data_IF_702027293325
#
_entry.id   IF_702027293325
#
_cell.length_a   1.000
_cell.length_b   1.000
_cell.length_c   1.000
_cell.angle_alpha   90.00
_cell.angle_beta   90.00
_cell.angle_gamma   90.00
#
_symmetry.space_group_name_H-M   'P 1'
#
loop_
_entity.id
_entity.type
_entity.pdbx_description
1 polymer ?
#
# COMPACT_ATOMS: atom_id res chain seq x y z
N UNK A 1 41.45 -66.33 -10.50
CA UNK A 1 41.11 -64.81 -10.59
C UNK A 1 39.78 -64.88 -9.68
N UNK A 2 39.41 -64.40 -8.49
CA UNK A 2 38.37 -63.85 -7.97
C UNK A 2 37.43 -63.45 -8.47
N UNK A 3 36.26 -64.02 -8.96
CA UNK A 3 35.17 -63.21 -9.19
C UNK A 3 34.47 -62.47 -8.19
N UNK A 4 34.37 -60.89 -8.61
CA UNK A 4 34.07 -59.76 -7.36
C UNK A 4 32.74 -60.81 -6.97
N UNK A 5 32.93 -60.64 -5.67
CA UNK A 5 31.27 -60.55 -4.98
C UNK A 5 30.68 -59.60 -5.30
N UNK A 6 29.27 -59.87 -5.24
CA UNK A 6 28.14 -59.19 -5.77
C UNK A 6 27.98 -57.53 -4.58
N UNK A 7 28.63 -57.66 -3.40
CA UNK A 7 28.37 -56.90 -2.59
C UNK A 7 29.70 -55.74 -2.76
N UNK A 8 30.81 -55.87 -3.38
CA UNK A 8 31.49 -55.33 -3.37
C UNK A 8 31.29 -54.31 -4.85
N UNK A 9 30.80 -54.76 -5.48
CA UNK A 9 29.91 -53.90 -6.70
C UNK A 9 29.20 -53.22 -5.96
N UNK A 10 28.22 -53.25 -5.08
CA UNK A 10 27.31 -52.65 -4.37
C UNK A 10 28.30 -51.69 -3.71
N UNK A 11 28.70 -51.65 -3.05
CA UNK A 11 29.69 -50.89 -2.37
C UNK A 11 30.21 -49.76 -3.01
N UNK A 12 30.64 -50.19 -3.98
CA UNK A 12 31.66 -49.62 -4.94
C UNK A 12 30.88 -48.10 -5.39
N UNK A 13 29.60 -49.13 -6.11
CA UNK A 13 28.33 -48.11 -6.70
C UNK A 13 28.05 -47.21 -5.46
N UNK A 14 27.63 -47.40 -4.26
CA UNK A 14 27.26 -46.56 -3.38
C UNK A 14 28.19 -45.17 -2.82
N UNK A 15 29.40 -45.77 -2.93
CA UNK A 15 30.37 -44.66 -2.82
C UNK A 15 30.85 -43.56 -3.45
N UNK A 16 30.45 -44.40 -4.84
CA UNK A 16 30.47 -43.08 -5.84
C UNK A 16 28.93 -42.70 -6.00
N UNK A 17 27.63 -42.71 -5.73
CA UNK A 17 27.07 -42.28 -5.89
C UNK A 17 26.35 -41.64 -4.88
N UNK A 18 26.65 -41.39 -3.67
CA UNK A 18 26.51 -40.69 -2.35
C UNK A 18 26.73 -38.95 -2.37
N UNK A 19 27.91 -39.01 -2.93
CA UNK A 19 29.09 -37.79 -3.45
C UNK A 19 27.95 -37.26 -4.74
N UNK A 20 27.89 -37.65 -5.12
CA UNK A 20 27.30 -37.24 -6.58
C UNK A 20 25.59 -36.83 -6.11
N UNK A 21 24.34 -37.51 -5.50
CA UNK A 21 23.78 -37.40 -4.79
C UNK A 21 23.62 -35.70 -4.14
N UNK A 22 24.35 -35.90 -3.04
CA UNK A 22 24.57 -34.26 -2.44
C UNK A 22 25.15 -33.12 -3.44
N UNK A 23 25.75 -33.87 -4.24
CA UNK A 23 25.88 -32.20 -5.05
C UNK A 23 24.87 -31.77 -5.39
N UNK A 24 24.78 -33.03 -6.17
CA UNK A 24 22.79 -32.67 -7.11
C UNK A 24 22.34 -32.19 -6.05
N UNK A 25 22.18 -32.47 -4.95
CA UNK A 25 20.72 -32.10 -3.50
C UNK A 25 21.10 -30.49 -3.67
N UNK A 26 22.65 -30.02 -2.97
CA UNK A 26 23.32 -28.92 -3.15
C UNK A 26 23.21 -27.76 -4.30
N UNK A 27 23.51 -28.27 -4.76
CA UNK A 27 22.78 -27.54 -6.39
C UNK A 27 21.49 -26.96 -6.55
N UNK A 28 20.61 -27.84 -6.20
CA UNK A 28 18.99 -27.43 -6.18
C UNK A 28 18.82 -26.79 -5.15
N UNK A 29 18.93 -26.76 -3.82
CA UNK A 29 18.80 -26.31 -2.57
C UNK A 29 19.38 -24.83 -2.88
N UNK A 30 20.80 -24.48 -3.51
CA UNK A 30 21.52 -23.50 -3.70
C UNK A 30 20.77 -22.09 -4.89
N UNK A 31 20.26 -22.96 -6.30
CA UNK A 31 19.20 -22.47 -6.47
C UNK A 31 17.81 -21.88 -6.50
N UNK A 32 17.51 -22.72 -5.61
CA UNK A 32 16.28 -22.51 -5.61
C UNK A 32 16.31 -21.03 -3.99
N UNK A 33 16.79 -21.53 -3.15
CA UNK A 33 17.26 -19.96 -2.38
C UNK A 33 17.56 -19.20 -2.58
N UNK A 34 18.28 -18.92 -3.87
CA UNK A 34 19.15 -17.62 -4.69
C UNK A 34 17.81 -16.84 -5.38
N UNK A 35 16.88 -17.72 -5.91
CA UNK A 35 15.94 -17.63 -6.72
C UNK A 35 14.89 -16.71 -5.55
N UNK A 36 14.42 -17.81 -4.18
CA UNK A 36 14.15 -16.70 -3.45
C UNK A 36 14.36 -15.35 -2.62
N UNK A 37 15.50 -15.39 -2.63
CA UNK A 37 15.84 -13.98 -1.83
C UNK A 37 15.99 -13.12 -3.27
N UNK A 38 16.12 -13.45 -4.14
CA UNK A 38 16.13 -12.34 -5.46
C UNK A 38 14.76 -12.04 -5.25
N UNK A 39 13.60 -12.72 -4.99
CA UNK A 39 12.25 -12.22 -5.51
C UNK A 39 12.06 -11.63 -3.94
N UNK A 40 12.18 -11.73 -2.73
CA UNK A 40 12.40 -11.16 -1.51
C UNK A 40 12.59 -10.24 -1.64
N UNK A 41 14.51 -10.10 -1.90
CA UNK A 41 15.21 -8.07 -2.56
C UNK A 41 14.04 -7.44 -3.24
N UNK A 42 13.47 -7.86 -3.85
CA UNK A 42 12.77 -7.16 -5.37
C UNK A 42 11.23 -7.00 -5.04
N UNK A 43 10.67 -7.05 -3.99
CA UNK A 43 9.47 -7.16 -3.25
C UNK A 43 9.91 -6.10 -2.00
N UNK A 44 10.82 -6.31 -1.13
CA UNK A 44 11.30 -5.59 -0.57
C UNK A 44 11.91 -3.94 -0.86
N UNK A 45 12.35 -4.07 -2.04
CA UNK A 45 12.79 -2.76 -2.85
C UNK A 45 11.10 -1.72 -3.27
N UNK A 46 10.59 -2.53 -3.71
CA UNK A 46 9.49 -1.98 -4.00
C UNK A 46 8.33 -1.48 -3.25
N UNK A 47 8.05 -2.56 -1.83
CA UNK A 47 7.66 -2.17 -0.28
C UNK A 47 8.25 -0.49 0.00
N UNK A 48 9.49 -0.47 -0.10
CA UNK A 48 10.09 0.84 0.25
C UNK A 48 9.87 2.07 -0.41
N UNK A 49 9.76 1.59 -2.19
CA UNK A 49 9.02 2.72 -3.03
C UNK A 49 7.65 2.78 -2.61
N UNK A 50 7.01 2.00 -2.38
CA UNK A 50 5.04 2.39 -2.58
C UNK A 50 4.79 3.10 -0.85
N UNK A 51 5.48 2.27 0.46
CA UNK A 51 5.01 2.64 1.66
C UNK A 51 4.72 4.08 1.99
N UNK A 52 5.81 4.98 1.33
CA UNK A 52 5.67 6.06 2.00
C UNK A 52 4.81 7.01 0.96
N UNK A 53 4.47 6.46 -0.21
CA UNK A 53 3.40 7.39 -0.92
C UNK A 53 1.52 7.32 -0.69
N UNK A 54 1.76 5.62 0.05
CA UNK A 54 0.36 4.79 0.59
C UNK A 54 0.14 5.77 1.75
N UNK A 55 1.57 6.12 2.61
CA UNK A 55 0.99 6.57 3.86
C UNK A 55 1.21 8.17 3.39
N UNK A 56 1.63 8.85 2.44
CA UNK A 56 0.81 10.10 2.04
C UNK A 56 -0.61 10.51 1.97
N UNK A 57 -1.11 9.52 0.82
CA UNK A 57 -2.04 9.52 0.20
C UNK A 57 -3.59 8.94 1.93
N UNK A 58 -2.94 8.37 2.48
CA UNK A 58 -3.12 7.78 4.09
C UNK A 58 -3.56 9.37 5.07
N UNK A 59 -2.81 9.92 5.51
CA UNK A 59 -2.57 10.77 5.59
C UNK A 59 -3.10 12.20 5.11
N UNK A 60 -3.26 12.07 3.77
CA UNK A 60 -4.24 13.25 3.05
C UNK A 60 -5.71 12.88 3.43
N UNK A 61 -5.84 11.51 3.15
CA UNK A 61 -7.34 11.34 3.56
C UNK A 61 -8.16 11.52 4.67
N UNK A 62 -7.18 11.49 5.98
CA UNK A 62 -7.37 10.99 7.18
C UNK A 62 -7.47 12.49 8.19
N UNK A 63 -7.01 13.79 7.16
CA UNK A 63 -6.49 14.99 7.83
C UNK A 63 -5.45 14.74 9.14
N UNK A 64 -4.55 13.46 8.77
CA UNK A 64 -3.77 13.31 9.65
C UNK A 64 -1.70 14.09 9.07
N UNK A 65 -1.23 14.27 9.50
CA UNK A 65 0.68 15.03 9.49
C UNK A 65 0.26 16.25 8.49
N UNK A 66 0.84 16.55 7.20
CA UNK A 66 1.21 17.48 6.38
C UNK A 66 -0.22 18.00 5.37
N UNK A 67 -0.98 17.25 5.38
CA UNK A 67 -2.19 17.05 5.11
C UNK A 67 -2.68 18.57 4.66
N UNK A 68 -2.45 19.53 5.42
CA UNK A 68 -3.14 20.98 5.18
C UNK A 68 -2.08 21.28 4.01
N UNK A 69 -1.49 21.28 3.78
CA UNK A 69 -0.03 21.69 3.16
C UNK A 69 0.05 21.11 1.25
N UNK A 70 -0.96 20.18 0.82
CA UNK A 70 -1.21 18.88 -0.05
C UNK A 70 -1.80 19.65 -0.89
N UNK A 71 -1.36 20.50 -1.95
CA UNK A 71 -2.51 20.13 -3.25
C UNK A 71 -3.40 19.10 -3.66
N UNK A 72 -4.76 19.16 -4.02
CA UNK A 72 -5.52 18.26 -4.62
C UNK A 72 -4.61 17.85 -5.65
N UNK A 73 -4.47 18.68 -6.53
CA UNK A 73 -3.04 18.54 -7.85
C UNK A 73 -1.80 17.42 -7.34
N UNK A 74 -1.39 17.82 -6.10
CA UNK A 74 -0.04 17.09 -5.42
C UNK A 74 -1.11 15.71 -5.56
N UNK A 75 -1.52 15.20 -4.69
CA UNK A 75 -2.52 13.83 -4.68
C UNK A 75 -2.98 12.93 -5.54
N UNK A 76 -3.56 13.50 -6.57
CA UNK A 76 -3.94 13.31 -7.93
C UNK A 76 -2.67 12.99 -8.70
N UNK A 77 -1.35 13.39 -8.94
CA UNK A 77 0.02 12.92 -9.02
C UNK A 77 0.57 12.14 -7.94
N UNK A 78 -0.31 12.13 -7.07
CA UNK A 78 0.80 10.88 -6.09
C UNK A 78 0.06 9.66 -6.61
N UNK A 79 -1.44 9.62 -6.95
CA UNK A 79 -2.19 8.84 -7.49
C UNK A 79 -1.63 8.12 -8.98
N UNK A 80 -1.16 8.78 -9.63
CA UNK A 80 -0.65 8.49 -10.97
C UNK A 80 0.72 7.97 -10.67
N UNK A 81 1.75 8.50 -9.53
CA UNK A 81 2.87 7.32 -9.03
C UNK A 81 2.46 6.23 -8.48
N UNK A 82 2.06 6.33 -7.89
CA UNK A 82 1.23 5.01 -6.88
C UNK A 82 1.09 3.99 -8.52
N UNK A 83 0.23 3.66 -8.82
CA UNK A 83 -0.62 2.92 -10.08
C UNK A 83 0.38 3.16 -11.01
N UNK A 84 1.32 4.06 -11.57
CA UNK A 84 2.45 3.49 -12.38
C UNK A 84 3.36 2.64 -11.26
N UNK A 85 3.94 3.05 -10.43
CA UNK A 85 4.75 1.99 -9.93
C UNK A 85 4.06 0.37 -9.53
N UNK A 86 2.89 0.49 -8.56
CA UNK A 86 2.33 -0.92 -8.38
C UNK A 86 1.88 -1.49 -9.54
N UNK A 87 1.35 -1.07 -10.88
CA UNK A 87 1.14 -1.85 -11.95
C UNK A 87 2.41 -2.41 -12.32
N UNK A 88 3.27 -2.20 -12.22
CA UNK A 88 4.63 -2.70 -12.84
C UNK A 88 5.19 -3.80 -11.61
N UNK A 89 4.99 -3.42 -10.18
CA UNK A 89 5.44 -4.50 -9.39
C UNK A 89 4.26 -5.30 -8.56
N UNK A 90 2.90 -5.00 -9.28
CA UNK A 90 2.06 -6.07 -9.22
C UNK A 90 2.23 -7.71 -9.46
N UNK A 91 3.07 -8.28 -10.77
CA UNK A 91 2.89 -9.63 -10.88
C UNK A 91 4.17 -10.26 -9.84
N UNK A 92 5.17 -9.26 -8.97
CA UNK A 92 5.65 -9.66 -7.69
C UNK A 92 5.13 -9.99 -6.48
N UNK A 93 3.97 -9.47 -6.62
CA UNK A 93 3.09 -9.69 -5.15
C UNK A 93 1.61 -10.27 -5.35
N UNK A 94 1.47 -11.20 -3.96
CA UNK A 94 -0.14 -11.60 -4.34
C UNK A 94 -1.61 -11.09 -4.95
N UNK A 95 -2.53 -11.72 -5.08
CA UNK A 95 -4.06 -11.40 -5.61
C UNK A 95 -4.49 -10.67 -4.33
N UNK A 96 -4.01 -10.68 -3.66
CA UNK A 96 -4.53 -10.28 -2.11
C UNK A 96 -4.04 -8.81 -1.74
N UNK A 97 -3.24 -8.57 -2.58
CA UNK A 97 -2.49 -7.36 -2.31
C UNK A 97 -2.93 -5.97 -3.51
N UNK A 98 -3.31 -7.14 -4.28
CA UNK A 98 -3.39 -6.63 -5.69
C UNK A 98 -5.14 -6.13 -5.29
N UNK A 99 -5.93 -6.91 -5.01
CA UNK A 99 -7.20 -6.81 -3.91
C UNK A 99 -7.00 -5.69 -3.13
N UNK A 100 -6.62 -5.57 -2.09
CA UNK A 100 -6.24 -4.62 -1.18
C UNK A 100 -6.18 -3.06 -1.88
N UNK A 101 -5.20 -3.20 -2.76
CA UNK A 101 -4.52 -2.01 -3.51
C UNK A 101 -5.55 -1.42 -4.24
N UNK A 102 -6.16 -2.03 -4.98
CA UNK A 102 -8.16 -1.52 -5.46
C UNK A 102 -8.92 -1.32 -4.86
N UNK A 103 -9.09 -1.92 -3.51
CA UNK A 103 -9.94 -1.44 -2.57
C UNK A 103 -9.60 0.47 -2.03
N UNK A 104 -8.63 0.43 -1.82
CA UNK A 104 -7.88 1.87 -1.44
C UNK A 104 -8.32 2.62 -2.74
N UNK A 105 -7.72 2.22 -3.63
CA UNK A 105 -7.44 3.10 -4.64
C UNK A 105 -9.36 3.57 -4.69
N UNK A 106 -10.21 2.41 -5.23
CA UNK A 106 -11.50 2.70 -4.62
C UNK A 106 -12.09 4.22 -4.02
N UNK A 107 -11.53 3.50 -2.62
CA UNK A 107 -11.90 4.79 -1.49
C UNK A 107 -11.07 6.09 -2.08
N UNK A 108 -10.20 5.67 -2.14
CA UNK A 108 -9.49 7.20 -2.34
C UNK A 108 -10.21 8.30 -3.69
N UNK A 109 -10.14 7.33 -5.01
CA UNK A 109 -10.74 7.77 -6.85
C UNK A 109 -11.79 7.39 -6.84
N UNK A 110 -12.58 8.20 -7.69
CA UNK A 110 -13.38 7.96 -8.24
C UNK A 110 -12.57 8.09 -9.38
N UNK A 111 -12.46 6.65 -10.10
CA UNK A 111 -11.40 6.37 -11.57
C UNK A 111 -12.69 6.23 -12.82
N UNK A 112 -11.92 6.46 -13.92
CA UNK A 112 -13.07 6.38 -15.07
C UNK A 112 -14.19 7.30 -15.01
N UNK A 113 -13.53 8.59 -15.59
CA UNK A 113 -13.88 9.85 -15.91
C UNK A 113 -14.18 9.66 -17.78
N UNK A 114 -14.08 10.97 -17.98
CA UNK A 114 -14.04 10.99 -19.60
C UNK A 114 -12.98 10.74 -19.78
N UNK A 115 -12.51 10.42 -21.18
CA UNK A 115 -10.84 10.44 -22.05
C UNK A 115 -10.09 11.29 -21.67
N UNK A 116 -8.82 11.44 -20.99
CA UNK A 116 -8.02 12.42 -20.44
C UNK A 116 -8.61 13.05 -19.45
N UNK A 117 -9.50 12.33 -18.60
CA UNK A 117 -9.59 13.59 -17.26
C UNK A 117 -9.17 12.89 -16.30
N UNK A 118 -8.77 13.72 -15.40
CA UNK A 118 -8.02 13.76 -13.93
C UNK A 118 -8.67 12.63 -13.08
N UNK A 119 -8.61 11.79 -12.28
CA UNK A 119 -9.09 11.33 -11.19
C UNK A 119 -9.57 12.25 -10.13
N UNK A 120 -11.10 11.88 -9.71
CA UNK A 120 -11.64 12.88 -8.23
C UNK A 120 -11.28 12.19 -7.03
N UNK A 121 -11.46 12.95 -6.37
CA UNK A 121 -10.79 12.85 -4.97
C UNK A 121 -11.95 12.61 -4.09
N UNK A 122 -12.46 11.32 -3.78
CA UNK A 122 -13.61 11.21 -3.05
C UNK A 122 -13.34 11.51 -1.54
N UNK A 123 -13.67 12.88 -1.38
CA UNK A 123 -13.83 13.37 -0.15
C UNK A 123 -14.17 14.90 -0.47
N UNK A 124 -14.38 15.61 0.52
CA UNK A 124 -14.61 17.30 0.36
C UNK A 124 -13.37 18.66 0.64
N UNK A 125 -13.51 19.42 0.32
CA UNK A 125 -12.30 20.60 -0.21
C UNK A 125 -12.89 21.11 1.06
N UNK A 126 -14.23 21.74 1.42
CA UNK A 126 -14.33 22.22 2.92
C UNK A 126 -13.23 22.87 3.70
N UNK A 127 -12.52 21.38 4.42
CA UNK A 127 -11.56 21.39 5.72
C UNK A 127 -10.31 21.74 5.00
N UNK A 128 -10.39 21.76 3.39
CA UNK A 128 -8.68 21.92 3.02
C UNK A 128 -8.63 22.85 2.58
N UNK A 129 -9.80 23.83 1.87
CA UNK A 129 -9.50 25.01 1.73
C UNK A 129 -9.59 25.82 3.04
N UNK A 130 -10.03 25.48 3.97
CA UNK A 130 -9.98 26.31 5.56
C UNK A 130 -8.86 26.09 6.18
N UNK A 131 -8.14 24.75 6.19
CA UNK A 131 -6.88 24.75 6.39
C UNK A 131 -5.65 24.94 6.17
N UNK A 132 -5.81 25.11 4.50
CA UNK A 132 -4.78 25.33 3.66
C UNK A 132 -3.68 26.72 4.45
N UNK A 133 -2.15 25.86 4.46
CA UNK A 133 -0.96 26.53 5.05
C UNK A 133 0.22 26.82 3.68
N UNK A 134 0.40 26.28 3.02
CA UNK A 134 1.35 26.39 2.30
C UNK A 134 1.03 28.03 1.73
N UNK A 135 2.39 28.03 1.89
CA UNK A 135 2.89 29.86 1.36
C UNK A 135 3.63 30.24 0.45
N UNK A 136 3.79 28.97 -0.78
CA UNK A 136 4.22 28.90 -1.98
C UNK A 136 2.98 29.79 -3.05
N UNK A 137 2.24 28.74 -3.05
CA UNK A 137 0.64 29.12 -3.09
C UNK A 137 -0.52 29.20 -2.92
N UNK A 138 -1.46 30.02 -3.40
CA UNK A 138 -2.49 30.09 -3.10
C UNK A 138 -3.96 28.87 -2.99
N UNK A 139 -4.81 28.63 -2.38
CA UNK A 139 -6.08 27.96 -2.71
C UNK A 139 -6.83 28.48 -4.52
N UNK A 140 -6.30 27.75 -5.43
CA UNK A 140 -7.11 27.88 -6.33
C UNK A 140 -8.49 27.47 -6.46
N UNK A 141 -9.44 27.94 -6.97
CA UNK A 141 -10.85 27.87 -6.51
C UNK A 141 -11.29 26.50 -7.51
N UNK A 142 -10.63 26.98 -8.55
CA UNK A 142 -11.12 25.72 -9.32
C UNK A 142 -10.27 23.70 -8.89
N UNK A 143 -9.56 23.67 -7.94
CA UNK A 143 -9.52 22.57 -7.03
C UNK A 143 -10.57 22.20 -6.38
N UNK A 144 -11.67 22.82 -6.62
CA UNK A 144 -12.69 22.50 -5.44
C UNK A 144 -13.54 21.34 -6.78
N UNK A 145 -13.29 21.56 -7.93
CA UNK A 145 -13.91 20.55 -9.01
C UNK A 145 -12.99 19.00 -9.24
N UNK A 146 -12.40 19.02 -7.92
CA UNK A 146 -11.18 17.97 -7.72
C UNK A 146 -11.65 17.16 -6.62
N UNK A 147 -12.72 17.10 -5.93
CA UNK A 147 -13.70 16.58 -5.20
C UNK A 147 -14.52 15.82 -5.66
N UNK A 148 -15.03 14.81 -4.99
CA UNK A 148 -16.62 14.35 -5.46
C UNK A 148 -17.53 14.86 -4.29
N UNK A 149 -17.17 15.05 -2.92
CA UNK A 149 -18.47 15.17 -2.51
C UNK A 149 -18.61 16.79 -1.89
N UNK A 150 -19.83 17.24 -1.79
CA UNK A 150 -20.02 18.54 -1.69
C UNK A 150 -19.58 19.17 -0.08
N UNK A 151 -19.57 20.62 0.07
CA UNK A 151 -19.01 21.30 1.83
C UNK A 151 -20.13 20.64 2.56
N UNK A 152 -21.20 20.03 2.56
CA UNK A 152 -21.93 20.14 3.44
C UNK A 152 -22.02 18.43 3.54
N UNK A 153 -20.81 17.79 3.12
CA UNK A 153 -21.38 16.47 3.28
C UNK A 153 -20.12 16.15 4.57
N UNK A 154 -20.60 15.88 5.80
CA UNK A 154 -19.85 15.57 6.98
C UNK A 154 -19.01 13.88 6.88
N UNK A 155 -17.46 14.21 6.80
CA UNK A 155 -16.97 12.99 6.91
C UNK A 155 -17.20 12.34 8.67
N UNK A 156 -17.55 11.38 8.49
CA UNK A 156 -18.10 10.64 9.48
C UNK A 156 -16.76 9.58 10.15
N UNK A 157 -16.36 9.25 11.80
CA UNK A 157 -15.99 8.66 12.49
C UNK A 157 -15.19 7.44 11.25
N UNK A 158 -16.86 7.26 11.11
CA UNK A 158 -16.60 5.41 10.82
C UNK A 158 -16.18 5.45 9.26
N UNK A 159 -16.57 6.44 8.87
CA UNK A 159 -15.41 6.49 7.12
C UNK A 159 -14.21 6.26 7.37
N UNK A 160 -13.81 7.32 8.20
CA UNK A 160 -12.06 7.56 8.43
C UNK A 160 -11.81 6.07 8.97
N UNK A 161 -12.70 5.48 9.94
CA UNK A 161 -11.77 4.53 10.56
C UNK A 161 -11.69 2.85 9.51
N UNK A 162 -13.01 3.01 8.50
CA UNK A 162 -13.55 2.24 7.56
C UNK A 162 -12.02 2.61 6.62
N UNK A 163 -11.71 3.93 5.86
CA UNK A 163 -10.87 4.27 5.21
C UNK A 163 -9.29 3.55 5.90
N UNK A 164 -9.15 3.91 7.30
CA UNK A 164 -7.68 2.91 7.75
C UNK A 164 -7.83 1.92 8.31
N UNK A 165 -8.82 1.21 8.29
CA UNK A 165 -8.83 -0.05 8.16
C UNK A 165 -8.45 -0.55 6.66
N UNK A 166 -9.08 -0.23 5.55
CA UNK A 166 -8.49 -1.26 4.00
C UNK A 166 -7.20 -0.54 3.85
N UNK A 167 -6.91 0.46 4.33
CA UNK A 167 -4.96 0.78 4.35
C UNK A 167 -4.41 -0.10 5.21
N UNK A 168 -4.94 -0.30 6.54
CA UNK A 168 -4.03 -1.42 7.07
C UNK A 168 -4.24 -3.22 6.73
N UNK A 169 -5.29 -3.53 5.89
CA UNK A 169 -5.31 -4.47 5.13
C UNK A 169 -4.22 -4.33 3.68
N UNK A 170 -4.09 -3.89 3.05
CA UNK A 170 -3.00 -3.07 2.31
C UNK A 170 -1.86 -3.37 2.81
N UNK A 171 -1.51 -2.76 3.82
CA UNK A 171 0.21 -2.50 4.68
C UNK A 171 0.35 -4.47 5.24
N UNK A 172 -0.77 -4.99 5.63
CA UNK A 172 -0.45 -6.36 5.80
C UNK A 172 0.03 -7.34 5.64
N UNK A 173 -0.97 -7.25 3.90
CA UNK A 173 -0.91 -8.36 2.70
C UNK A 173 0.45 -7.87 2.01
N UNK A 174 0.91 -6.77 2.14
CA UNK A 174 2.63 -6.65 1.40
C UNK A 174 3.18 -7.22 2.47
N UNK A 175 3.20 -6.79 4.01
CA UNK A 175 3.92 -7.63 5.00
C UNK A 175 4.07 -9.19 4.99
N UNK A 176 2.76 -9.70 4.58
CA UNK A 176 2.54 -11.10 4.43
C UNK A 176 3.90 -11.74 3.13
N UNK A 177 3.38 -10.37 2.14
CA UNK A 177 4.38 -10.98 0.63
C UNK A 177 5.83 -10.86 0.77
N UNK A 178 6.21 -9.89 2.00
CA UNK A 178 7.69 -10.09 2.40
C UNK A 178 8.24 -11.20 3.21
N UNK A 179 7.17 -12.06 3.87
CA UNK A 179 7.37 -12.88 4.44
C UNK A 179 8.30 -12.51 5.76
N UNK A 180 7.98 -11.40 6.34
CA UNK A 180 8.20 -11.17 7.24
C UNK A 180 7.23 -11.52 8.58
N UNK A 181 7.89 -12.52 9.55
CA UNK A 181 7.31 -13.16 10.29
C UNK A 181 6.19 -12.59 11.37
N UNK A 182 6.29 -11.10 11.86
CA UNK A 182 5.14 -11.17 12.03
C UNK A 182 4.44 -9.68 11.43
N UNK A 183 3.65 -9.42 10.35
CA UNK A 183 2.82 -8.37 9.81
C UNK A 183 2.10 -8.03 11.50
N UNK A 184 2.33 -6.88 11.83
CA UNK A 184 0.82 -6.44 12.89
C UNK A 184 -0.31 -6.39 12.56
N UNK A 185 -1.39 -6.69 13.55
CA UNK A 185 -2.32 -6.40 13.10
C UNK A 185 -3.14 -4.94 12.92
N UNK A 186 -2.55 -3.45 12.94
CA UNK A 186 -3.10 -2.76 12.99
C UNK A 186 -1.53 -1.66 13.09
N UNK A 187 -1.10 -1.21 11.61
CA UNK A 187 -0.75 -0.01 11.72
C UNK A 187 -0.80 1.04 11.72
N UNK A 188 -1.85 1.35 12.07
CA UNK A 188 -2.81 2.93 12.45
C UNK A 188 -3.11 3.15 14.15
N UNK A 189 -3.32 3.93 14.46
CA UNK A 189 -3.28 3.96 15.89
C UNK A 189 -4.93 4.74 16.17
N UNK A 190 -5.56 4.49 17.12
CA UNK A 190 -7.24 4.70 16.86
C UNK A 190 -7.27 6.26 17.85
N UNK A 191 -6.24 7.06 18.05
CA UNK A 191 -6.09 8.02 18.91
C UNK A 191 -6.46 8.94 17.83
N UNK A 192 -6.84 9.53 16.61
CA UNK A 192 -7.25 10.04 15.38
C UNK A 192 -8.53 10.76 15.57
N UNK A 193 -9.12 10.28 16.18
CA UNK A 193 -11.13 10.24 16.59
C UNK A 193 -11.43 11.62 16.70
N UNK A 194 -10.53 12.80 17.02
CA UNK A 194 -10.55 13.93 17.98
C UNK A 194 -10.26 14.73 17.02
N UNK A 195 -9.72 14.83 15.64
CA UNK A 195 -9.14 16.07 14.39
C UNK A 195 -10.74 16.11 13.83
N UNK A 196 -11.59 14.91 13.52
CA UNK A 196 -12.23 15.11 12.33
C UNK A 196 -13.73 15.32 12.51
N UNK A 197 -14.31 15.16 13.99
CA UNK A 197 -15.28 16.13 14.44
C UNK A 197 -15.47 17.85 14.28
N UNK A 198 -16.07 18.68 13.46
CA UNK A 198 -15.86 20.40 14.22
C UNK A 198 -17.19 20.09 15.34
N UNK A 199 -16.67 21.01 15.67
CA UNK A 199 -17.92 21.64 16.73
C UNK A 199 -19.66 22.11 15.94
N UNK A 200 -20.44 21.10 16.19
CA UNK A 200 -21.41 21.80 15.59
C UNK A 200 -22.03 23.34 15.68
N UNK A 201 -22.37 23.83 14.65
CA UNK A 201 -22.44 25.18 14.81
C UNK A 201 -23.93 25.04 15.48
N UNK A 202 -23.96 25.60 16.94
CA UNK A 202 -25.39 25.80 17.49
C UNK A 202 -25.65 27.21 16.69
N UNK A 203 -26.26 27.20 16.11
CA UNK A 203 -27.25 28.52 16.05
C UNK A 203 -27.47 29.57 17.28
N UNK A 204 -26.88 30.81 17.44
CA UNK A 204 -27.06 31.66 18.52
C UNK A 204 -28.21 32.15 18.26
N UNK A 205 -29.47 31.78 18.91
CA UNK A 205 -30.35 32.61 18.50
C UNK A 205 -30.35 34.03 18.52
N UNK A 206 -30.64 34.62 18.39
CA UNK A 206 -30.90 36.31 18.31
C UNK A 206 -31.42 36.61 18.98
N UNK A 207 -30.54 37.56 19.79
CA UNK A 207 -31.27 38.59 20.63
C UNK A 207 -32.08 39.30 19.87
N UNK A 208 -33.62 39.51 20.05
CA UNK A 208 -34.75 40.45 19.98
C UNK A 208 -34.60 41.16 21.31
#
# INVERSE_FOLDING_TARGET
MSEPLWTDVVSAVGSAVTPLAVVAFGLVITRRQSRSELLQRTRLEYYTQLVPDLNWLMCYMTFIGTWRDDSPVDIVDLKRRLDSRFNVAAPLFSAEVTDAYRALMKLSFRTFGGWGEDAVIRTGAFRRRSSWRRKDIRWNPHWDKRFERSDETTISAEELTTYRGVYDDLLAALVKDLDITRARAKFTTSRVRLNASAPVRTDIAGAS
#
